data_IF_734259285057
#
_entry.id   IF_734259285057
#
_cell.length_a   1.000
_cell.length_b   1.000
_cell.length_c   1.000
_cell.angle_alpha   90.00
_cell.angle_beta   90.00
_cell.angle_gamma   90.00
#
_symmetry.space_group_name_H-M   'P 1'
#
loop_
_entity.id
_entity.type
_entity.pdbx_description
1 polymer ?
#
# COMPACT_ATOMS: atom_id res chain seq x y z
N UNK A 1 63.86 -32.24 -65.05
CA UNK A 1 62.88 -31.95 -66.37
C UNK A 1 61.94 -30.29 -65.75
N UNK A 2 63.24 -29.22 -65.64
CA UNK A 2 62.43 -28.44 -67.09
C UNK A 2 61.08 -27.61 -66.26
N UNK A 3 61.54 -26.41 -65.89
CA UNK A 3 61.41 -25.19 -66.23
C UNK A 3 60.05 -24.20 -65.87
N UNK A 4 59.49 -23.47 -65.73
CA UNK A 4 60.28 -21.95 -65.44
C UNK A 4 59.21 -20.89 -65.55
N UNK A 5 60.02 -20.21 -64.39
CA UNK A 5 58.84 -19.19 -63.57
C UNK A 5 58.46 -17.91 -65.26
N UNK A 6 57.62 -17.03 -65.12
CA UNK A 6 58.36 -15.75 -64.50
C UNK A 6 57.11 -14.76 -64.26
N UNK A 7 57.31 -14.19 -63.29
CA UNK A 7 57.22 -12.68 -62.93
C UNK A 7 55.22 -12.22 -63.73
N UNK A 8 55.09 -11.58 -63.00
CA UNK A 8 54.86 -9.90 -63.37
C UNK A 8 53.46 -9.48 -62.32
N UNK A 9 54.41 -8.50 -61.78
CA UNK A 9 53.46 -7.21 -60.80
C UNK A 9 52.22 -6.89 -61.68
N UNK A 10 51.08 -6.56 -60.60
CA UNK A 10 50.34 -5.38 -60.80
C UNK A 10 50.06 -4.83 -59.22
N UNK A 11 49.84 -3.73 -59.05
CA UNK A 11 49.29 -3.04 -58.17
C UNK A 11 48.38 -3.22 -57.08
N UNK A 12 48.85 -2.45 -55.54
CA UNK A 12 48.35 -2.00 -54.84
C UNK A 12 46.79 -1.39 -55.11
N UNK A 13 45.21 -1.97 -54.45
CA UNK A 13 44.15 -1.51 -54.16
C UNK A 13 44.48 -1.61 -53.06
N UNK A 14 44.93 -0.30 -51.70
CA UNK A 14 44.44 0.01 -50.79
C UNK A 14 43.26 0.32 -50.59
N UNK A 15 42.01 -0.94 -50.01
CA UNK A 15 40.64 -1.23 -49.83
C UNK A 15 40.69 -0.96 -48.23
N UNK A 16 40.39 0.48 -48.02
CA UNK A 16 40.56 0.44 -45.92
C UNK A 16 39.35 0.46 -45.78
N UNK A 17 39.07 -0.48 -44.71
CA UNK A 17 37.86 -1.00 -44.21
C UNK A 17 37.73 -0.37 -43.27
N UNK A 18 36.86 0.66 -43.65
CA UNK A 18 36.01 1.61 -42.21
C UNK A 18 34.90 0.77 -41.42
N UNK A 19 35.29 0.02 -40.04
CA UNK A 19 34.75 -0.19 -39.41
C UNK A 19 34.23 1.00 -38.88
N UNK A 20 32.78 1.61 -39.06
CA UNK A 20 32.21 2.05 -38.32
C UNK A 20 31.26 1.30 -37.34
N UNK A 21 32.03 1.82 -36.11
CA UNK A 21 31.54 1.95 -34.95
C UNK A 21 30.32 2.95 -34.68
N UNK A 22 29.44 2.11 -34.78
CA UNK A 22 27.98 2.70 -34.50
C UNK A 22 27.89 2.50 -33.32
N UNK A 23 28.68 3.92 -32.57
CA UNK A 23 27.81 4.01 -31.46
C UNK A 23 26.26 4.36 -31.58
N UNK A 24 25.77 3.27 -31.11
CA UNK A 24 24.38 4.14 -31.12
C UNK A 24 24.74 4.43 -29.72
N UNK A 25 24.64 5.50 -29.78
CA UNK A 25 24.01 6.71 -28.46
C UNK A 25 22.35 6.29 -28.21
N UNK A 26 22.10 5.93 -27.09
CA UNK A 26 20.82 5.61 -26.76
C UNK A 26 20.66 7.09 -26.24
N UNK A 27 19.85 7.97 -27.09
CA UNK A 27 19.31 9.12 -26.98
C UNK A 27 18.40 9.02 -25.65
N UNK A 28 19.23 9.09 -25.03
CA UNK A 28 18.17 9.79 -22.79
C UNK A 28 16.93 10.75 -23.98
N UNK A 29 16.21 10.93 -24.26
CA UNK A 29 15.01 11.70 -24.34
C UNK A 29 15.02 12.32 -23.01
N UNK A 30 15.44 13.22 -22.78
CA UNK A 30 15.82 14.53 -22.01
C UNK A 30 14.13 14.77 -21.75
N UNK A 31 13.88 14.23 -20.54
CA UNK A 31 12.58 14.74 -19.83
C UNK A 31 12.70 16.16 -19.92
N UNK A 32 11.30 16.91 -20.33
CA UNK A 32 11.85 18.36 -20.60
C UNK A 32 11.49 19.31 -19.26
N UNK A 33 12.26 19.54 -18.46
CA UNK A 33 11.75 20.36 -17.24
C UNK A 33 10.93 21.23 -17.56
N UNK A 34 10.85 21.48 -18.99
CA UNK A 34 9.64 22.65 -19.50
C UNK A 34 8.24 22.55 -18.94
N UNK A 35 7.82 23.08 -18.22
CA UNK A 35 6.10 23.06 -17.50
C UNK A 35 5.88 22.88 -16.41
N UNK A 36 4.52 22.97 -16.02
CA UNK A 36 4.36 23.10 -14.24
C UNK A 36 3.12 21.89 -13.94
N UNK A 37 2.97 21.29 -13.13
CA UNK A 37 2.33 20.35 -12.64
C UNK A 37 1.17 20.57 -11.20
N UNK A 38 0.27 20.01 -11.33
CA UNK A 38 -0.37 20.27 -10.43
C UNK A 38 -0.40 19.14 -9.17
N UNK A 39 -0.49 19.60 -8.22
CA UNK A 39 -0.64 18.72 -6.56
C UNK A 39 -1.36 19.84 -5.47
N UNK A 40 -1.96 18.80 -5.03
CA UNK A 40 -2.86 19.05 -3.62
C UNK A 40 -1.71 19.49 -2.37
N UNK A 41 -1.59 20.52 -1.72
CA UNK A 41 -1.26 21.04 -1.07
C UNK A 41 -1.74 20.99 0.57
N UNK A 42 -1.38 20.99 1.62
CA UNK A 42 -2.23 21.05 3.30
C UNK A 42 -1.54 22.57 3.50
N UNK A 43 -2.35 22.87 3.41
CA UNK A 43 -2.32 24.75 4.62
C UNK A 43 -2.84 24.95 5.84
N UNK A 44 -2.55 25.54 6.82
CA UNK A 44 -2.86 25.96 7.56
C UNK A 44 -4.54 26.27 7.88
N UNK A 45 -4.90 25.87 8.60
CA UNK A 45 -6.73 26.17 9.11
C UNK A 45 -6.88 26.73 10.04
N UNK A 46 -8.01 27.39 10.72
CA UNK A 46 -7.85 27.66 11.88
C UNK A 46 -8.06 26.22 12.56
N UNK A 47 -8.69 25.31 12.41
CA UNK A 47 -8.41 23.64 13.09
C UNK A 47 -7.67 22.88 11.77
N UNK A 48 -6.59 22.18 12.06
CA UNK A 48 -5.75 21.33 11.51
C UNK A 48 -5.48 21.69 10.20
N UNK A 49 -5.85 21.54 8.98
CA UNK A 49 -5.37 21.96 7.46
C UNK A 49 -6.38 21.94 6.59
N UNK A 50 -6.21 22.37 5.50
CA UNK A 50 -7.43 22.81 4.37
C UNK A 50 -6.53 21.59 3.24
N UNK A 51 -6.95 21.80 2.32
CA UNK A 51 -6.35 21.13 0.58
C UNK A 51 -6.62 22.45 0.32
N UNK A 52 -5.14 22.85 -0.65
CA UNK A 52 -5.30 23.86 -1.55
C UNK A 52 -4.42 23.01 -3.15
N UNK A 53 -5.24 23.18 -3.78
CA UNK A 53 -4.28 23.22 -5.58
C UNK A 53 -3.61 24.42 -5.84
N UNK A 54 -2.13 23.54 -6.10
CA UNK A 54 -1.30 24.49 -6.40
C UNK A 54 -0.71 23.94 -7.68
N UNK A 55 -0.41 24.86 -8.52
CA UNK A 55 0.42 24.77 -9.85
C UNK A 55 1.88 24.96 -9.36
N UNK A 56 2.52 23.51 -9.34
CA UNK A 56 4.32 23.83 -9.33
C UNK A 56 5.11 23.77 -10.83
N UNK A 57 6.55 24.35 -10.67
CA UNK A 57 7.66 23.53 -11.25
C UNK A 57 7.26 22.41 -11.40
N UNK A 58 7.70 21.52 -12.57
CA UNK A 58 7.81 19.94 -12.59
C UNK A 58 8.85 19.60 -12.00
N UNK A 59 8.74 18.86 -10.80
CA UNK A 59 10.34 18.21 -10.60
C UNK A 59 10.86 17.49 -11.41
N UNK A 60 12.82 17.48 -11.69
CA UNK A 60 13.52 16.80 -11.95
C UNK A 60 14.25 15.60 -11.22
N UNK A 61 14.18 14.49 -11.48
CA UNK A 61 14.69 13.76 -10.76
C UNK A 61 16.55 13.90 -11.18
N UNK A 62 16.94 13.82 -9.93
CA UNK A 62 18.69 14.00 -9.38
C UNK A 62 18.91 12.71 -9.44
N UNK A 63 20.19 12.71 -9.31
CA UNK A 63 21.24 11.56 -8.99
C UNK A 63 20.35 10.19 -8.26
N UNK A 64 20.30 9.00 -8.43
CA UNK A 64 19.68 8.00 -7.90
C UNK A 64 18.10 8.23 -7.34
N UNK A 65 17.67 9.43 -7.68
CA UNK A 65 16.18 9.57 -8.09
C UNK A 65 15.50 9.17 -9.54
N UNK A 66 13.86 8.77 -9.25
CA UNK A 66 13.23 8.64 -10.31
C UNK A 66 12.12 9.87 -10.30
N UNK A 67 11.50 9.83 -11.65
CA UNK A 67 10.40 10.68 -11.27
C UNK A 67 9.50 10.03 -11.85
N UNK A 68 7.75 10.00 -11.33
CA UNK A 68 6.94 8.93 -11.15
C UNK A 68 5.78 9.85 -11.67
N UNK A 69 4.92 9.83 -12.92
CA UNK A 69 3.61 10.27 -13.04
C UNK A 69 2.91 9.61 -12.29
N UNK A 70 2.11 9.82 -11.58
CA UNK A 70 1.22 9.51 -10.60
C UNK A 70 -0.40 9.67 -11.55
N UNK A 71 -0.83 8.04 -11.30
CA UNK A 71 -2.21 7.42 -11.93
C UNK A 71 -3.28 7.63 -10.71
N UNK A 72 -2.62 6.75 -9.80
CA UNK A 72 -4.14 6.90 -9.03
C UNK A 72 -3.04 6.80 -7.55
N UNK A 73 -3.92 7.73 -6.01
CA UNK A 73 -4.09 7.34 -5.33
C UNK A 73 -4.89 7.02 -4.07
N UNK A 74 -4.61 6.52 -2.99
CA UNK A 74 -5.77 6.25 -2.14
C UNK A 74 -6.22 6.58 -0.65
N UNK A 75 -6.63 6.85 -0.31
CA UNK A 75 -7.28 7.67 0.85
C UNK A 75 -6.80 6.56 2.25
N UNK A 76 -6.81 6.66 3.39
CA UNK A 76 -6.80 5.65 4.26
C UNK A 76 -6.92 6.77 5.44
N UNK A 77 -7.56 6.26 6.88
CA UNK A 77 -7.82 6.44 7.62
C UNK A 77 -6.81 8.40 8.80
N UNK A 78 -5.81 7.53 8.59
CA UNK A 78 -4.67 8.33 8.81
C UNK A 78 -4.98 10.12 8.29
N UNK A 79 -4.54 9.77 6.62
CA UNK A 79 -5.02 10.99 5.96
C UNK A 79 -6.02 12.33 6.36
N UNK A 80 -7.22 11.92 7.15
CA UNK A 80 -8.09 12.59 7.68
C UNK A 80 -7.61 13.20 9.24
N UNK A 81 -6.58 12.59 9.98
CA UNK A 81 -6.19 12.32 11.23
C UNK A 81 -4.68 13.55 10.87
N UNK A 82 -4.02 13.27 9.81
CA UNK A 82 -3.56 14.79 9.63
C UNK A 82 -3.67 15.71 9.00
N UNK A 83 -4.57 15.72 8.53
CA UNK A 83 -5.46 17.39 8.29
C UNK A 83 -6.21 17.59 9.34
N UNK A 84 -6.59 16.94 10.37
CA UNK A 84 -6.99 17.27 11.32
C UNK A 84 -5.72 18.28 12.24
N UNK A 85 -4.81 17.61 12.14
CA UNK A 85 -3.53 18.00 12.96
C UNK A 85 -3.43 17.14 14.20
N UNK A 86 -4.08 15.86 14.40
CA UNK A 86 -3.66 14.93 15.29
C UNK A 86 -3.49 13.79 15.01
N UNK A 87 -2.32 13.74 14.39
CA UNK A 87 -1.55 12.32 13.49
C UNK A 87 -0.27 12.25 15.00
N UNK A 88 -0.42 11.48 16.18
CA UNK A 88 0.66 11.85 17.18
C UNK A 88 1.49 10.58 16.22
N UNK A 89 1.95 10.46 15.03
CA UNK A 89 3.49 9.54 14.55
C UNK A 89 3.81 10.45 13.93
N UNK A 90 3.69 11.77 13.36
CA UNK A 90 4.69 12.38 12.75
C UNK A 90 4.39 13.73 12.62
N UNK A 91 4.95 14.80 12.21
CA UNK A 91 4.26 16.09 11.91
C UNK A 91 3.97 16.41 10.89
N UNK A 92 2.52 17.08 10.15
CA UNK A 92 2.27 17.19 9.50
C UNK A 92 2.90 18.92 8.84
N UNK A 93 3.32 19.03 8.16
CA UNK A 93 3.87 20.31 7.47
C UNK A 93 3.23 21.11 6.70
N UNK A 94 3.25 22.45 6.91
CA UNK A 94 2.33 23.50 6.04
C UNK A 94 2.89 23.19 4.78
N UNK A 95 2.14 23.22 3.65
CA UNK A 95 2.87 23.01 1.99
C UNK A 95 3.04 21.32 1.66
N UNK A 96 3.06 20.72 2.67
CA UNK A 96 2.92 19.32 2.60
C UNK A 96 2.33 18.39 1.68
N UNK A 97 2.34 17.78 0.56
CA UNK A 97 2.06 16.89 -0.28
C UNK A 97 1.20 15.70 0.74
N UNK A 98 -0.14 15.23 0.48
CA UNK A 98 -0.98 14.70 1.49
C UNK A 98 -0.79 13.61 0.41
N UNK A 99 -1.81 12.17 1.28
CA UNK A 99 -1.37 10.53 0.74
C UNK A 99 -0.69 10.05 0.82
N UNK A 100 -0.50 8.57 1.64
CA UNK A 100 0.58 8.26 1.63
C UNK A 100 0.64 7.10 0.28
N UNK A 101 -0.77 6.70 -0.40
CA UNK A 101 -0.65 5.56 -0.43
C UNK A 101 -0.89 6.36 -2.26
N UNK A 102 -0.21 5.68 -3.43
CA UNK A 102 -0.17 6.15 -4.82
C UNK A 102 0.96 5.02 -5.64
N UNK A 103 0.45 4.79 -6.94
CA UNK A 103 0.52 3.78 -8.13
C UNK A 103 0.74 4.95 -9.10
N UNK A 104 1.60 4.74 -9.91
CA UNK A 104 2.16 5.43 -11.47
C UNK A 104 3.08 4.79 -12.22
N UNK A 105 3.34 5.54 -13.33
CA UNK A 105 3.95 5.06 -13.85
C UNK A 105 5.77 6.10 -13.71
N UNK A 106 6.73 5.25 -14.17
CA UNK A 106 8.33 5.90 -13.71
C UNK A 106 8.37 6.37 -15.60
N UNK A 107 8.77 8.16 -15.14
CA UNK A 107 8.85 8.63 -16.73
C UNK A 107 10.11 9.71 -16.82
N UNK A 108 10.75 9.77 -15.48
CA UNK A 108 12.21 9.82 -15.71
C UNK A 108 13.23 9.07 -14.87
N UNK A 109 14.64 8.36 -15.28
CA UNK A 109 15.70 8.18 -14.20
C UNK A 109 16.30 9.22 -14.62
N UNK A 110 17.08 9.24 -13.31
CA UNK A 110 18.27 10.47 -12.69
C UNK A 110 19.49 9.30 -13.26
N UNK A 111 20.70 10.11 -12.89
CA UNK A 111 21.88 9.02 -13.06
C UNK A 111 22.47 8.47 -11.95
N UNK A 112 22.63 6.66 -12.26
CA UNK A 112 22.88 5.61 -11.10
C UNK A 112 21.60 5.03 -11.02
N UNK A 113 20.28 4.68 -11.06
CA UNK A 113 19.31 4.41 -11.44
C UNK A 113 19.70 3.17 -12.11
N UNK A 114 19.35 2.01 -11.08
CA UNK A 114 19.43 0.67 -11.87
C UNK A 114 17.71 -0.32 -11.62
N UNK A 115 17.13 0.04 -10.60
CA UNK A 115 16.32 -0.64 -10.23
C UNK A 115 15.42 -0.29 -11.13
N UNK A 116 14.70 0.90 -11.60
CA UNK A 116 13.81 0.85 -12.18
C UNK A 116 13.97 1.78 -13.81
N UNK A 117 13.56 1.21 -15.40
CA UNK A 117 13.42 2.09 -16.25
C UNK A 117 12.13 3.18 -16.37
N UNK A 118 11.80 3.94 -17.45
CA UNK A 118 10.95 4.83 -18.00
C UNK A 118 10.06 3.54 -18.43
N UNK A 119 8.75 3.90 -18.07
CA UNK A 119 7.46 2.57 -18.03
C UNK A 119 7.77 2.20 -17.21
N UNK A 120 8.56 1.46 -16.60
CA UNK A 120 7.81 0.75 -15.11
C UNK A 120 6.70 1.31 -14.51
N UNK A 121 5.43 0.13 -14.54
CA UNK A 121 4.42 0.59 -13.39
C UNK A 121 4.87 0.37 -11.65
N UNK A 122 5.03 1.27 -10.96
CA UNK A 122 5.20 1.20 -9.56
C UNK A 122 4.11 1.92 -8.70
N UNK A 123 4.43 1.50 -7.22
CA UNK A 123 3.76 1.78 -6.15
C UNK A 123 4.85 2.72 -4.98
N UNK A 124 4.53 3.86 -4.55
CA UNK A 124 5.29 4.06 -3.48
C UNK A 124 5.18 3.11 -1.96
N UNK A 125 6.58 2.84 -1.77
CA UNK A 125 6.11 2.00 -0.13
C UNK A 125 5.47 3.37 0.92
N UNK A 126 4.70 2.75 1.93
CA UNK A 126 4.15 3.47 3.14
C UNK A 126 6.12 4.70 3.66
N UNK A 127 6.65 3.56 4.08
CA UNK A 127 7.71 3.90 5.05
C UNK A 127 8.65 4.06 3.30
N UNK A 128 8.99 5.14 2.94
CA UNK A 128 10.63 5.29 2.13
C UNK A 128 11.61 4.22 2.85
N UNK A 129 12.39 4.18 3.78
CA UNK A 129 13.29 3.86 4.28
C UNK A 129 13.47 2.36 4.82
N UNK A 130 11.77 2.00 4.93
CA UNK A 130 11.63 0.87 5.65
C UNK A 130 11.92 -0.27 4.59
N UNK A 131 13.31 -0.78 3.83
CA UNK A 131 13.44 -1.84 2.92
C UNK A 131 13.12 -3.10 3.72
N UNK A 132 13.66 -3.95 5.01
CA UNK A 132 13.93 -4.60 5.72
C UNK A 132 13.82 -5.13 6.87
N UNK A 133 13.77 -6.39 7.31
CA UNK A 133 14.05 -6.27 8.66
C UNK A 133 13.64 -5.70 9.94
N UNK A 134 14.14 -4.92 11.43
CA UNK A 134 13.39 -4.48 12.26
C UNK A 134 13.20 -3.09 11.71
N UNK A 135 11.91 -2.49 12.54
CA UNK A 135 11.86 -0.95 12.65
C UNK A 135 12.82 -0.90 12.88
N UNK A 136 13.09 0.82 12.55
CA UNK A 136 14.26 1.85 12.96
C UNK A 136 13.33 3.03 13.17
N UNK A 137 13.86 3.73 14.49
CA UNK A 137 13.47 5.53 14.26
C UNK A 137 13.22 6.10 12.87
N UNK A 138 14.22 5.85 12.23
CA UNK A 138 14.46 6.31 10.84
C UNK A 138 13.84 5.95 9.47
N UNK A 139 13.44 3.99 9.51
CA UNK A 139 12.16 4.55 8.87
C UNK A 139 11.12 4.77 9.50
N UNK A 140 10.19 4.64 10.50
CA UNK A 140 9.41 5.37 10.95
C UNK A 140 8.90 6.70 10.84
N UNK A 141 10.29 7.93 10.48
CA UNK A 141 10.19 9.00 10.22
C UNK A 141 10.36 9.66 8.68
N UNK A 142 10.52 8.33 8.04
CA UNK A 142 10.26 8.38 6.66
C UNK A 142 8.39 7.86 5.73
N UNK A 143 7.72 8.36 6.68
CA UNK A 143 6.47 8.30 6.58
C UNK A 143 5.66 8.85 4.99
N UNK A 144 5.42 8.53 4.09
CA UNK A 144 4.81 9.28 2.84
C UNK A 144 3.59 10.18 3.56
N UNK A 145 3.44 11.14 2.71
CA UNK A 145 2.22 12.15 3.61
C UNK A 145 2.37 12.43 5.21
N UNK A 146 3.34 12.54 5.49
CA UNK A 146 3.78 13.11 6.74
C UNK A 146 5.05 13.71 6.63
N UNK A 147 5.89 13.22 7.39
CA UNK A 147 7.14 13.44 7.60
C UNK A 147 8.02 13.37 6.04
N UNK A 148 7.64 12.84 4.93
CA UNK A 148 7.87 12.50 3.91
C UNK A 148 7.28 12.85 2.91
N UNK A 149 7.21 13.21 1.78
CA UNK A 149 6.25 13.95 0.33
C UNK A 149 5.68 12.76 -0.03
N UNK A 150 4.17 12.93 -0.02
CA UNK A 150 2.88 11.94 -0.34
C UNK A 150 2.76 12.37 -1.94
N UNK A 151 1.64 11.16 -2.34
CA UNK A 151 1.63 10.88 -3.28
C UNK A 151 0.15 11.59 -4.56
N UNK A 152 -0.02 12.89 -3.61
CA UNK A 152 -1.10 13.22 -4.09
C UNK A 152 -0.98 14.72 -5.34
N UNK A 153 0.11 14.41 -6.18
CA UNK A 153 0.39 15.00 -7.08
C UNK A 153 0.74 14.42 -8.60
N UNK A 154 0.78 15.34 -9.48
CA UNK A 154 0.84 14.95 -10.89
C UNK A 154 1.73 13.81 -10.94
N UNK A 155 2.87 14.61 -10.46
CA UNK A 155 5.17 13.61 -10.93
C UNK A 155 4.82 13.98 -9.71
N UNK A 156 5.89 12.83 -9.00
CA UNK A 156 6.59 13.13 -7.94
C UNK A 156 7.99 12.43 -7.99
N UNK A 157 8.73 12.69 -6.95
CA UNK A 157 10.35 12.44 -7.60
C UNK A 157 10.43 11.49 -5.89
N UNK A 158 11.13 9.91 -6.54
CA UNK A 158 11.12 9.23 -5.22
C UNK A 158 12.45 8.68 -5.30
N UNK A 159 12.69 7.79 -4.39
CA UNK A 159 14.26 6.92 -4.15
C UNK A 159 13.47 6.06 -4.46
N UNK A 160 14.03 5.11 -5.75
CA UNK A 160 14.20 3.96 -6.51
C UNK A 160 13.68 2.96 -5.49
N UNK A 161 14.46 2.93 -3.70
CA UNK A 161 14.19 1.98 -3.42
C UNK A 161 13.07 2.02 -2.13
N UNK A 162 12.79 3.09 -2.42
CA UNK A 162 11.56 3.77 -1.92
C UNK A 162 9.79 3.34 -2.61
N UNK A 163 10.33 2.89 -3.71
CA UNK A 163 9.28 1.84 -4.99
C UNK A 163 9.14 0.62 -4.92
N UNK A 164 7.93 -0.25 -5.31
CA UNK A 164 7.81 -1.51 -5.51
C UNK A 164 7.28 -1.40 -7.14
N UNK A 165 7.46 -2.36 -7.98
CA UNK A 165 7.21 -3.02 -9.48
C UNK A 165 5.26 -3.52 -8.98
N UNK A 166 4.46 -3.11 -9.49
CA UNK A 166 3.16 -3.76 -9.34
C UNK A 166 2.87 -4.55 -10.03
N UNK A 167 2.14 -5.48 -9.69
CA UNK A 167 1.32 -7.25 -10.59
C UNK A 167 0.97 -5.96 -11.69
N UNK A 168 1.22 -6.78 -12.67
CA UNK A 168 0.87 -6.68 -13.93
C UNK A 168 -0.73 -6.55 -14.13
N UNK A 169 -1.36 -7.59 -13.75
CA UNK A 169 -3.32 -7.46 -13.68
C UNK A 169 -3.75 -6.74 -13.13
N UNK A 170 -2.76 -5.91 -12.46
CA UNK A 170 -3.90 -5.08 -11.63
C UNK A 170 -3.90 -3.47 -12.52
N UNK A 171 -5.09 -2.95 -12.19
CA UNK A 171 -5.02 -1.18 -12.49
C UNK A 171 -3.69 -0.27 -11.83
N UNK A 172 -3.89 0.95 -12.11
CA UNK A 172 -3.33 2.00 -11.33
C UNK A 172 -3.74 1.82 -9.95
N UNK A 173 -5.79 2.69 -10.18
CA UNK A 173 -6.74 2.09 -8.68
C UNK A 173 -6.16 1.36 -7.77
N UNK A 174 -6.19 0.20 -8.43
CA UNK A 174 -6.33 -1.10 -7.82
C UNK A 174 -4.95 -1.45 -6.96
N UNK A 175 -3.90 -0.99 -7.60
CA UNK A 175 -2.11 -0.75 -7.06
C UNK A 175 -2.23 -0.28 -5.87
N UNK A 176 -2.96 1.77 -6.32
CA UNK A 176 -2.96 2.45 -5.38
C UNK A 176 -3.42 2.01 -3.74
N UNK A 177 -3.94 1.13 -3.66
CA UNK A 177 -4.34 0.78 -2.64
C UNK A 177 -3.98 -0.26 -1.27
N UNK A 178 -2.72 -0.86 -2.24
CA UNK A 178 -1.84 -1.88 -1.28
C UNK A 178 -0.89 -1.08 -0.61
N UNK A 179 -0.34 0.30 -0.20
CA UNK A 179 1.19 0.44 0.07
C UNK A 179 0.56 0.71 2.12
N UNK A 180 -0.48 0.96 1.91
CA UNK A 180 -0.65 0.99 3.82
C UNK A 180 -1.48 -0.13 3.72
N UNK A 181 -3.08 -0.43 3.17
CA UNK A 181 -4.07 -1.35 3.96
C UNK A 181 -3.31 -3.03 3.04
N UNK A 182 -3.05 -3.06 2.18
CA UNK A 182 -2.95 -4.43 2.08
C UNK A 182 -0.90 -5.28 2.26
N UNK A 183 -0.75 -4.19 2.90
CA UNK A 183 0.62 -4.15 3.53
C UNK A 183 0.59 -4.40 4.88
N UNK A 184 -0.32 -4.10 5.40
CA UNK A 184 -1.04 -3.91 6.56
C UNK A 184 -1.62 -5.47 7.12
N UNK A 185 -2.56 -5.62 6.18
CA UNK A 185 -3.10 -6.79 6.21
C UNK A 185 -2.19 -8.38 6.16
N UNK A 186 -1.23 -7.91 4.91
CA UNK A 186 -0.34 -9.20 5.13
C UNK A 186 0.90 -9.39 6.37
N UNK A 187 1.09 -8.38 6.92
CA UNK A 187 1.91 -8.36 7.99
C UNK A 187 1.38 -8.43 9.39
N UNK A 188 -0.15 -8.47 9.15
CA UNK A 188 -0.91 -8.72 10.18
C UNK A 188 -1.18 -10.59 9.98
N UNK A 189 -1.40 -11.27 9.20
CA UNK A 189 -2.24 -12.57 8.49
C UNK A 189 -0.74 -13.65 8.54
N UNK A 190 0.30 -13.25 7.49
CA UNK A 190 1.27 -14.09 7.59
C UNK A 190 2.87 -13.44 8.23
N UNK A 191 2.75 -12.42 8.25
CA UNK A 191 4.14 -12.22 9.13
C UNK A 191 3.98 -12.23 10.51
N UNK A 192 3.18 -11.74 11.12
CA UNK A 192 2.79 -11.45 13.04
C UNK A 192 2.24 -12.85 13.30
N UNK A 193 1.06 -13.17 12.17
CA UNK A 193 -0.05 -14.51 12.34
C UNK A 193 0.39 -15.66 12.50
N UNK A 194 1.24 -15.75 10.65
CA UNK A 194 1.35 -16.92 10.40
C UNK A 194 -0.25 -17.88 10.35
N UNK A 195 -0.65 -17.20 9.31
CA UNK A 195 -1.93 -17.81 9.51
C UNK A 195 -1.72 -19.14 8.79
N UNK A 196 -2.48 -20.17 8.85
CA UNK A 196 -2.41 -21.43 8.29
C UNK A 196 -4.24 -21.76 7.40
N UNK A 197 -3.98 -22.97 6.67
CA UNK A 197 -5.52 -23.06 5.84
C UNK A 197 -6.16 -23.53 7.33
N UNK A 198 -7.60 -23.14 7.08
CA UNK A 198 -8.76 -23.76 8.23
C UNK A 198 -8.16 -22.92 8.75
N UNK A 199 -7.89 -22.30 9.70
CA UNK A 199 -8.02 -21.22 11.14
C UNK A 199 -8.84 -20.32 10.57
N UNK A 200 -9.55 -19.94 11.29
CA UNK A 200 -10.18 -18.60 11.48
C UNK A 200 -9.84 -17.48 11.74
N UNK A 201 -9.94 -16.08 11.15
CA UNK A 201 -9.67 -15.18 10.98
C UNK A 201 -10.69 -14.15 11.60
N UNK A 202 -10.92 -13.48 12.39
CA UNK A 202 -12.07 -12.05 12.30
C UNK A 202 -11.21 -10.66 11.86
N UNK A 203 -12.40 -9.90 11.02
CA UNK A 203 -12.33 -9.07 10.61
C UNK A 203 -12.90 -8.01 10.89
N UNK A 204 -12.88 -6.80 11.67
CA UNK A 204 -13.38 -6.07 12.01
C UNK A 204 -13.65 -4.74 10.78
N UNK A 205 -15.16 -4.77 10.85
CA UNK A 205 -15.73 -3.44 9.87
C UNK A 205 -15.13 -4.05 8.43
N UNK A 206 -15.56 -3.06 7.44
CA UNK A 206 -15.64 -3.50 6.23
C UNK A 206 -15.01 -2.50 5.34
N UNK A 207 -13.55 -1.89 5.79
CA UNK A 207 -12.99 -0.98 5.69
C UNK A 207 -11.59 -1.37 4.50
N UNK A 208 -10.42 -0.42 4.34
CA UNK A 208 -9.42 -1.46 3.27
C UNK A 208 -8.57 -2.13 4.32
N UNK A 209 -8.47 -2.69 5.44
CA UNK A 209 -7.58 -3.39 5.83
C UNK A 209 -8.23 -4.64 5.70
N UNK A 210 -9.65 -4.69 6.48
CA UNK A 210 -10.53 -5.95 6.34
C UNK A 210 -10.85 -6.79 5.32
N UNK A 211 -11.19 -5.69 4.06
CA UNK A 211 -11.44 -6.20 3.00
C UNK A 211 -10.12 -6.48 2.37
N UNK A 212 -9.45 -6.50 1.84
CA UNK A 212 -8.23 -6.82 1.53
C UNK A 212 -7.75 -7.96 2.75
N UNK A 213 -7.58 -7.62 3.99
CA UNK A 213 -7.41 -9.08 4.76
C UNK A 213 -8.50 -10.55 4.48
N UNK A 214 -9.70 -9.94 3.73
CA UNK A 214 -10.60 -11.09 4.03
C UNK A 214 -10.51 -11.67 2.63
N UNK A 215 -9.74 -10.91 1.09
CA UNK A 215 -9.11 -11.69 -0.01
C UNK A 215 -7.94 -12.39 -0.04
N UNK A 216 -7.01 -11.70 1.40
CA UNK A 216 -5.86 -13.01 1.23
C UNK A 216 -5.77 -13.87 2.18
N UNK A 217 -7.33 -13.76 3.54
CA UNK A 217 -7.09 -15.17 4.03
C UNK A 217 -8.28 -16.04 3.68
N UNK A 218 -8.68 -15.67 2.46
CA UNK A 218 -9.59 -16.77 1.78
C UNK A 218 -8.72 -17.34 0.63
N UNK A 219 -7.82 -16.73 0.26
CA UNK A 219 -6.56 -16.73 -1.11
C UNK A 219 -5.44 -18.44 -0.32
N UNK A 220 -5.00 -18.03 1.23
CA UNK A 220 -4.62 -18.72 2.13
C UNK A 220 -5.64 -19.56 2.95
N UNK A 221 -6.56 -20.36 2.35
CA UNK A 221 -6.87 -21.30 2.59
C UNK A 221 -7.64 -20.65 4.65
N UNK A 222 -7.92 -19.79 4.72
CA UNK A 222 -7.94 -19.61 5.67
C UNK A 222 -9.75 -19.02 5.61
N UNK A 223 -10.33 -19.60 6.86
CA UNK A 223 -12.40 -19.24 7.19
C UNK A 223 -12.68 -17.56 7.93
N UNK A 224 -12.03 -16.16 7.28
CA UNK A 224 -12.47 -15.37 7.29
C UNK A 224 -13.96 -14.99 7.97
N UNK A 225 -13.87 -14.63 8.86
CA UNK A 225 -15.41 -14.03 9.60
C UNK A 225 -15.28 -12.58 9.68
N UNK A 226 -16.40 -11.77 9.07
CA UNK A 226 -16.43 -10.65 9.35
C UNK A 226 -17.18 -9.51 9.94
N UNK A 227 -17.20 -8.22 10.72
CA UNK A 227 -18.04 -7.61 11.39
C UNK A 227 -18.68 -6.54 10.21
N UNK A 228 -19.85 -5.55 10.67
CA UNK A 228 -20.11 -4.36 9.84
C UNK A 228 -20.92 -4.36 10.85
N UNK A 229 -21.70 -2.79 10.38
CA UNK A 229 -23.05 -2.20 10.64
C UNK A 229 -23.83 -2.49 9.85
N UNK A 230 -23.49 -2.86 8.51
CA UNK A 230 -24.80 -2.57 7.39
C UNK A 230 -24.81 -4.06 6.47
N UNK A 231 -26.26 -4.66 6.95
CA UNK A 231 -26.18 -6.06 6.11
C UNK A 231 -26.11 -6.10 4.51
N UNK A 232 -25.92 -4.81 4.28
CA UNK A 232 -25.51 -4.50 2.64
C UNK A 232 -24.53 -4.80 2.58
N UNK A 233 -23.07 -4.15 3.17
CA UNK A 233 -21.79 -4.50 3.42
C UNK A 233 -21.54 -5.58 3.85
N UNK A 234 -22.30 -6.57 4.69
CA UNK A 234 -22.19 -7.80 4.65
C UNK A 234 -22.68 -8.74 3.88
N UNK A 235 -23.48 -8.66 3.05
CA UNK A 235 -24.03 -9.47 1.73
C UNK A 235 -22.58 -9.15 1.29
N UNK A 236 -22.17 -8.20 -0.14
CA UNK A 236 -20.78 -8.08 -0.30
C UNK A 236 -20.01 -8.82 -0.13
N UNK A 237 -19.45 -8.88 1.64
CA UNK A 237 -18.15 -10.03 2.02
C UNK A 237 -18.36 -10.68 1.89
N UNK A 238 -19.92 -11.64 1.70
CA UNK A 238 -20.18 -13.15 1.47
C UNK A 238 -19.67 -13.55 0.47
N UNK A 239 -20.01 -12.45 -0.87
CA UNK A 239 -19.67 -12.73 -2.43
C UNK A 239 -18.45 -12.32 -2.35
N UNK A 240 -17.62 -11.89 -1.80
CA UNK A 240 -16.36 -11.82 -1.79
C UNK A 240 -15.65 -13.40 -1.42
N UNK A 241 -16.43 -13.95 -0.36
CA UNK A 241 -16.25 -15.41 0.39
C UNK A 241 -15.31 -15.34 1.76
N UNK A 242 -16.60 -14.35 2.31
CA UNK A 242 -16.30 -14.65 3.56
C UNK A 242 -17.26 -15.79 4.43
N UNK A 243 -16.35 -16.36 5.16
CA UNK A 243 -17.11 -17.64 5.69
C UNK A 243 -17.86 -17.46 6.50
N UNK A 244 -18.30 -16.18 7.54
CA UNK A 244 -19.06 -15.79 8.57
C UNK A 244 -19.46 -14.63 8.15
N UNK A 245 -20.37 -13.70 9.00
CA UNK A 245 -20.81 -12.19 8.71
C UNK A 245 -21.72 -11.94 9.78
N UNK A 246 -21.29 -11.11 10.62
CA UNK A 246 -22.07 -10.18 11.85
C UNK A 246 -22.51 -8.95 12.13
N UNK A 247 -23.34 -8.58 12.12
CA UNK A 247 -23.95 -7.20 12.28
C UNK A 247 -23.61 -7.03 14.07
N UNK A 248 -23.25 -5.77 13.94
CA UNK A 248 -22.23 -5.63 15.45
C UNK A 248 -23.22 -4.47 16.03
N UNK A 249 -24.07 -4.03 15.06
CA UNK A 249 -25.49 -3.07 15.69
C UNK A 249 -26.43 -3.89 15.92
N UNK A 250 -26.80 -4.85 15.04
CA UNK A 250 -28.43 -5.80 15.16
C UNK A 250 -27.66 -6.14 16.40
N UNK A 251 -26.62 -7.24 16.71
CA UNK A 251 -25.92 -8.26 17.44
C UNK A 251 -25.07 -7.20 18.39
N UNK A 252 -25.29 -6.52 19.37
CA UNK A 252 -23.71 -5.85 19.86
C UNK A 252 -22.86 -6.71 20.78
N UNK A 253 -23.32 -7.76 20.99
CA UNK A 253 -22.91 -9.39 21.82
C UNK A 253 -22.04 -10.01 20.56
N UNK A 254 -21.60 -9.18 19.46
CA UNK A 254 -20.90 -9.96 18.25
C UNK A 254 -20.08 -10.88 18.37
N UNK A 255 -18.79 -11.13 19.91
CA UNK A 255 -18.26 -11.90 19.74
C UNK A 255 -18.53 -13.13 19.97
N UNK A 256 -19.95 -13.59 20.80
CA UNK A 256 -20.82 -14.17 21.18
C UNK A 256 -21.11 -15.20 19.82
N UNK A 257 -21.58 -14.58 19.14
CA UNK A 257 -22.03 -15.19 17.71
C UNK A 257 -20.91 -15.55 16.87
N UNK A 258 -19.25 -14.42 16.72
CA UNK A 258 -18.42 -14.81 16.27
C UNK A 258 -17.90 -16.45 16.53
N UNK A 259 -17.71 -16.80 17.81
CA UNK A 259 -17.67 -17.95 18.74
C UNK A 259 -18.76 -18.96 17.92
N UNK A 260 -19.70 -18.88 18.08
CA UNK A 260 -20.74 -19.76 17.81
C UNK A 260 -20.55 -20.37 16.43
N UNK A 261 -20.29 -19.51 15.19
CA UNK A 261 -19.62 -19.77 14.01
C UNK A 261 -18.08 -20.43 13.89
N UNK A 262 -17.47 -20.68 14.92
CA UNK A 262 -16.61 -21.20 15.09
C UNK A 262 -16.52 -22.72 16.02
N UNK A 263 -18.10 -23.06 16.16
CA UNK A 263 -18.18 -24.19 17.08
C UNK A 263 -17.24 -23.94 18.62
N UNK A 264 -17.46 -23.22 18.79
CA UNK A 264 -16.88 -22.39 20.10
C UNK A 264 -15.66 -22.77 20.51
N UNK A 265 -15.20 -23.22 19.53
CA UNK A 265 -13.61 -22.69 19.38
C UNK A 265 -12.77 -21.56 19.58
N UNK A 266 -13.24 -20.24 19.03
CA UNK A 266 -12.77 -19.32 18.78
C UNK A 266 -12.04 -18.99 17.24
N UNK A 267 -11.62 -17.69 17.12
CA UNK A 267 -10.36 -17.08 15.74
C UNK A 267 -9.66 -17.35 16.18
N UNK A 268 -8.48 -17.85 15.56
CA UNK A 268 -7.09 -18.00 15.95
C UNK A 268 -6.44 -16.94 15.33
N UNK A 269 -6.97 -15.96 14.76
CA UNK A 269 -6.85 -14.23 14.35
C UNK A 269 -7.69 -13.39 14.34
N UNK A 270 -7.17 -11.72 14.34
CA UNK A 270 -8.23 -10.73 14.81
C UNK A 270 -7.56 -9.90 14.18
N UNK A 271 -7.64 -9.18 12.93
CA UNK A 271 -7.52 -8.39 12.18
C UNK A 271 -8.38 -7.16 13.31
N UNK A 272 -7.84 -6.04 14.26
CA UNK A 272 -8.43 -5.47 15.69
C UNK A 272 -7.96 -4.09 15.05
N UNK A 273 -8.82 -2.93 14.50
CA UNK A 273 -9.37 -1.67 13.45
C UNK A 273 -9.83 -0.63 14.58
N UNK A 274 -10.79 -1.11 15.58
CA UNK A 274 -11.88 -1.14 16.41
C UNK A 274 -11.31 -0.40 17.16
N UNK A 275 -10.83 -0.83 18.35
CA UNK A 275 -9.78 -0.03 19.69
C UNK A 275 -10.06 -0.36 20.76
N UNK A 276 -10.22 0.77 21.67
CA UNK A 276 -10.84 0.35 22.75
C UNK A 276 -12.15 -0.20 23.37
N UNK A 277 -13.19 0.05 22.11
CA UNK A 277 -14.65 -0.94 22.49
C UNK A 277 -14.58 -1.82 22.07
N UNK A 278 -13.48 -2.08 21.01
CA UNK A 278 -13.66 -3.40 20.51
C UNK A 278 -12.55 -4.62 21.03
N UNK A 279 -11.28 -4.38 21.29
CA UNK A 279 -10.50 -4.95 22.08
C UNK A 279 -10.93 -6.06 23.18
N UNK A 280 -11.61 -5.45 23.75
CA UNK A 280 -11.95 -6.68 24.81
C UNK A 280 -13.07 -7.62 24.31
N UNK A 281 -14.06 -7.38 23.14
CA UNK A 281 -14.77 -8.29 22.87
C UNK A 281 -14.08 -9.30 21.93
N UNK A 282 -12.76 -8.42 21.00
CA UNK A 282 -11.80 -9.82 20.09
C UNK A 282 -11.08 -10.96 21.39
N UNK A 283 -10.90 -10.29 22.59
CA UNK A 283 -9.94 -10.93 23.33
C UNK A 283 -11.38 -12.64 23.74
N UNK A 284 -12.59 -12.05 23.97
CA UNK A 284 -13.40 -13.13 24.16
C UNK A 284 -14.10 -13.89 23.09
N UNK A 285 -13.85 -13.67 21.98
CA UNK A 285 -13.89 -14.11 20.40
C UNK A 285 -12.66 -14.56 20.39
N UNK A 286 -11.25 -14.78 20.75
CA UNK A 286 -10.23 -15.45 20.37
C UNK A 286 -10.27 -16.56 20.85
N UNK A 287 -9.44 -17.89 20.24
CA UNK A 287 -9.21 -19.05 20.22
C UNK A 287 -7.88 -19.51 21.40
N UNK A 288 -7.69 -20.81 22.23
CA UNK A 288 -6.43 -20.45 22.48
C UNK A 288 -5.08 -20.30 21.59
N UNK A 289 -4.14 -19.86 21.96
CA UNK A 289 -2.69 -19.30 21.34
C UNK A 289 -3.19 -18.69 20.08
N UNK A 290 -4.44 -18.11 20.34
CA UNK A 290 -4.63 -17.08 19.30
C UNK A 290 -4.03 -15.52 19.38
N UNK A 291 -3.91 -14.89 18.00
CA UNK A 291 -3.05 -13.51 18.18
C UNK A 291 -4.02 -12.57 17.57
N UNK A 292 -3.99 -11.14 18.55
CA UNK A 292 -4.67 -10.07 18.26
C UNK A 292 -3.82 -9.40 17.31
N UNK A 293 -4.10 -9.18 15.77
CA UNK A 293 -3.07 -8.07 15.30
C UNK A 293 -3.75 -6.19 15.39
N UNK A 294 -3.42 -5.39 16.37
CA UNK A 294 -3.58 -4.17 16.78
C UNK A 294 -3.22 -3.17 15.97
N UNK A 295 -4.07 -3.14 14.57
CA UNK A 295 -3.52 -2.23 13.48
C UNK A 295 -4.48 -0.76 13.62
N UNK A 296 -5.78 -0.36 14.50
CA UNK A 296 -6.19 0.55 14.76
C UNK A 296 -6.86 0.93 15.95
N UNK A 297 -7.78 2.03 15.89
CA UNK A 297 -8.01 2.83 17.08
C UNK A 297 -8.89 3.68 16.84
N UNK A 298 -10.04 2.94 16.02
CA UNK A 298 -11.07 3.86 15.48
C UNK A 298 -11.93 4.76 17.01
N UNK A 299 -12.31 3.74 17.86
CA UNK A 299 -12.68 4.43 18.93
C UNK A 299 -11.69 4.47 20.08
N UNK A 300 -11.11 5.05 19.85
CA UNK A 300 -9.60 5.26 20.80
C UNK A 300 -8.76 3.90 21.28
N UNK A 301 -7.50 4.48 21.88
CA UNK A 301 -6.75 3.79 22.05
C UNK A 301 -6.68 3.19 23.79
N UNK A 302 -7.35 3.76 24.85
CA UNK A 302 -7.23 3.70 25.95
C UNK A 302 -7.73 2.49 26.78
N UNK A 303 -7.66 1.72 26.08
CA UNK A 303 -8.47 0.02 26.39
C UNK A 303 -6.92 -0.82 27.45
N UNK A 304 -7.54 -1.26 28.23
CA UNK A 304 -6.97 -2.34 29.21
C UNK A 304 -7.14 -3.41 28.28
N UNK A 305 -6.15 -4.46 28.57
CA UNK A 305 -6.29 -5.92 28.06
C UNK A 305 -5.63 -6.45 29.69
N UNK A 306 -6.87 -7.71 30.26
CA UNK A 306 -6.32 -7.98 31.50
C UNK A 306 -4.81 -9.48 31.16
N UNK A 307 -4.25 -9.17 32.34
CA UNK A 307 -3.12 -9.98 32.50
C UNK A 307 -3.61 -11.47 32.38
N UNK A 308 -4.47 -11.72 33.19
CA UNK A 308 -5.24 -12.93 33.87
C UNK A 308 -5.38 -13.76 32.11
N UNK A 309 -6.48 -12.71 31.56
CA UNK A 309 -7.17 -13.76 30.12
C UNK A 309 -5.99 -13.79 29.52
N UNK A 310 -4.93 -12.77 29.10
CA UNK A 310 -3.65 -12.98 28.18
C UNK A 310 -2.94 -14.43 28.56
N UNK A 311 -2.94 -14.88 29.63
CA UNK A 311 -1.91 -16.03 30.31
C UNK A 311 -3.20 -17.30 30.00
N UNK A 312 -4.25 -17.08 30.34
CA UNK A 312 -5.09 -18.30 30.37
C UNK A 312 -5.32 -18.45 28.52
N UNK A 313 -5.27 -17.76 28.07
CA UNK A 313 -5.47 -18.08 26.31
C UNK A 313 -4.30 -18.60 26.02
N UNK A 314 -3.70 -18.01 26.33
CA UNK A 314 -2.05 -18.36 25.64
C UNK A 314 -2.02 -17.35 24.48
N UNK A 315 -2.62 -15.98 25.14
CA UNK A 315 -2.76 -14.96 23.84
C UNK A 315 -1.48 -14.67 23.42
N UNK A 316 -1.72 -13.74 22.02
CA UNK A 316 -0.59 -12.83 22.00
C UNK A 316 -1.64 -11.40 21.38
N UNK A 317 -0.99 -10.14 21.60
CA UNK A 317 -1.03 -8.88 21.20
C UNK A 317 -0.42 -8.16 20.53
N UNK A 318 -0.20 -8.03 19.20
CA UNK A 318 0.89 -7.74 18.35
C UNK A 318 0.57 -6.53 17.54
N UNK A 319 1.55 -5.09 17.65
CA UNK A 319 1.63 -3.96 17.44
C UNK A 319 1.24 -3.79 15.81
N UNK A 320 0.53 -4.10 15.01
CA UNK A 320 1.23 -3.30 13.38
C UNK A 320 0.79 -2.35 12.96
N UNK A 321 2.07 -1.50 12.62
CA UNK A 321 2.27 -0.59 11.58
C UNK A 321 2.90 -0.76 10.71
N UNK A 322 1.90 -1.08 9.52
CA UNK A 322 1.99 -0.96 8.03
C UNK A 322 3.39 -2.35 7.73
N UNK A 323 4.39 -2.06 7.08
CA UNK A 323 5.17 -3.20 6.90
C UNK A 323 6.16 -2.85 5.72
N UNK A 324 7.20 -3.12 5.61
CA UNK A 324 8.65 -2.89 4.38
C UNK A 324 8.47 -3.24 3.39
N UNK A 325 9.23 -2.72 2.43
CA UNK A 325 9.44 -2.84 1.25
C UNK A 325 9.38 -4.39 0.70
N UNK A 326 10.29 -5.39 1.75
CA UNK A 326 10.27 -7.13 1.29
C UNK A 326 8.72 -7.42 1.64
N UNK A 327 8.15 -6.81 2.60
CA UNK A 327 6.55 -7.24 3.26
C UNK A 327 5.96 -6.74 1.66
N UNK A 328 5.73 -5.93 1.23
CA UNK A 328 4.93 -5.41 -0.04
C UNK A 328 5.44 -6.19 -0.98
N UNK A 329 6.44 -6.09 -1.43
CA UNK A 329 7.20 -7.72 -2.19
C UNK A 329 6.43 -8.57 -2.03
N UNK A 330 6.30 -9.72 -0.76
CA UNK A 330 5.70 -10.43 -0.58
C UNK A 330 4.17 -10.26 -0.92
N UNK A 331 3.81 -9.96 -0.84
CA UNK A 331 2.52 -9.18 -0.48
C UNK A 331 2.16 -9.39 -2.10
N UNK A 332 3.02 -8.58 -3.02
CA UNK A 332 2.56 -8.23 -4.77
C UNK A 332 2.65 -10.01 -5.46
N UNK A 333 4.15 -10.74 -5.00
CA UNK A 333 3.63 -12.11 -5.44
C UNK A 333 2.44 -12.71 -5.16
N UNK A 334 2.13 -12.93 -3.53
CA UNK A 334 0.86 -13.50 -3.45
C UNK A 334 0.11 -12.92 -4.28
N UNK A 335 -0.40 -11.78 -4.25
CA UNK A 335 -1.79 -11.36 -5.25
C UNK A 335 -1.58 -11.80 -6.58
N UNK A 336 -0.30 -11.69 -7.32
CA UNK A 336 -0.53 -12.37 -8.57
C UNK A 336 -0.28 -13.51 -8.54
N UNK A 337 -0.14 -14.53 -7.35
CA UNK A 337 -0.31 -15.93 -7.49
C UNK A 337 -1.38 -16.73 -7.65
N UNK A 338 -2.62 -15.50 -6.86
CA UNK A 338 -3.68 -15.88 -6.53
C UNK A 338 -4.58 -14.98 -7.25
N UNK A 339 -4.14 -14.01 -7.73
CA UNK A 339 -4.84 -13.29 -9.06
C UNK A 339 -6.28 -12.46 -8.32
N UNK A 340 -5.57 -11.93 -7.37
CA UNK A 340 -6.34 -11.12 -6.12
C UNK A 340 -6.42 -9.63 -6.60
N UNK A 341 -7.88 -8.93 -7.08
CA UNK A 341 -8.35 -7.59 -7.62
C UNK A 341 -9.07 -7.07 -5.87
N UNK A 342 -7.65 -5.95 -5.21
CA UNK A 342 -8.20 -5.31 -4.45
C UNK A 342 -9.30 -4.36 -4.90
N UNK A 343 -10.96 -4.66 -3.61
CA UNK A 343 -11.87 -3.92 -4.10
C UNK A 343 -11.54 -2.34 -3.84
N UNK A 344 -12.08 -1.46 -5.03
CA UNK A 344 -12.16 -0.35 -5.03
C UNK A 344 -13.85 0.20 -4.82
N UNK A 345 -14.31 0.67 -4.14
CA UNK A 345 -16.00 0.85 -3.66
C UNK A 345 -16.16 2.01 -4.66
N UNK A 346 -14.76 3.54 -4.94
CA UNK A 346 -15.61 5.14 -5.60
C UNK A 346 -14.29 5.71 -5.76
N UNK A 347 -14.22 6.06 -7.26
CA UNK A 347 -13.33 6.68 -7.40
C UNK A 347 -13.44 8.20 -7.83
N UNK A 348 -12.52 8.77 -7.26
CA UNK A 348 -12.76 10.23 -7.74
C UNK A 348 -11.79 11.06 -8.42
N UNK A 349 -11.91 12.04 -9.62
CA UNK A 349 -11.28 13.11 -9.92
C UNK A 349 -10.11 13.55 -9.26
N UNK A 350 -8.97 13.81 -10.16
CA UNK A 350 -7.70 14.65 -8.90
C UNK A 350 -8.61 16.20 -8.47
N UNK A 351 -9.62 16.64 -9.40
CA UNK A 351 -9.77 17.93 -8.83
C UNK A 351 -10.78 17.75 -7.84
N UNK A 352 -11.30 16.73 -7.27
CA UNK A 352 -12.36 16.25 -6.34
C UNK A 352 -11.34 15.89 -5.35
N UNK A 353 -10.66 16.31 -5.11
CA UNK A 353 -9.66 15.61 -3.93
C UNK A 353 -10.54 15.84 -2.62
N UNK A 354 -10.80 17.23 -2.11
CA UNK A 354 -11.80 17.42 -1.28
C UNK A 354 -13.20 16.59 -1.32
N UNK A 355 -14.11 16.39 -1.70
CA UNK A 355 -14.85 15.48 -1.79
C UNK A 355 -14.50 13.63 -1.71
N UNK A 356 -13.18 13.49 -2.00
CA UNK A 356 -13.10 12.41 -1.82
C UNK A 356 -12.80 12.12 -0.12
N UNK A 357 -11.85 12.87 0.35
CA UNK A 357 -11.54 13.42 1.31
C UNK A 357 -13.20 13.44 2.40
N UNK A 358 -14.00 14.35 2.20
CA UNK A 358 -15.52 14.30 2.72
C UNK A 358 -15.54 12.81 2.75
N UNK A 359 -15.90 12.11 1.55
CA UNK A 359 -16.68 10.62 1.48
C UNK A 359 -16.07 9.34 2.73
N UNK A 360 -14.43 9.81 2.54
CA UNK A 360 -14.00 9.01 3.76
C UNK A 360 -14.35 9.50 5.13
N UNK A 361 -14.37 10.36 5.41
CA UNK A 361 -15.01 11.19 6.55
C UNK A 361 -16.47 10.42 7.00
N UNK A 362 -17.56 10.62 6.01
CA UNK A 362 -18.39 9.75 6.20
C UNK A 362 -18.96 8.32 6.25
N UNK A 363 -17.56 7.63 6.02
CA UNK A 363 -17.59 6.16 6.33
C UNK A 363 -18.34 5.25 5.64
N UNK A 364 -19.18 5.83 5.13
CA UNK A 364 -20.12 5.21 3.85
C UNK A 364 -19.49 4.31 2.62
N UNK A 365 -18.32 3.88 3.07
CA UNK A 365 -17.81 2.66 1.92
C UNK A 365 -17.21 1.50 1.96
N UNK A 366 -17.07 1.04 1.02
CA UNK A 366 -16.81 -0.94 1.55
C UNK A 366 -15.43 -1.18 0.54
N UNK A 367 -14.69 -0.94 1.22
CA UNK A 367 -12.90 -1.17 0.74
C UNK A 367 -11.92 -0.01 0.77
N UNK A 368 -11.87 0.80 -0.46
CA UNK A 368 -10.90 1.68 -0.39
C UNK A 368 -11.77 2.82 -1.45
N UNK A 369 -11.21 4.31 -0.83
CA UNK A 369 -11.80 5.29 -1.84
C UNK A 369 -10.51 5.78 -2.63
N UNK A 370 -10.52 5.83 -3.87
CA UNK A 370 -9.21 6.20 -5.06
C UNK A 370 -9.35 7.68 -5.33
N UNK A 371 -8.10 8.20 -5.74
CA UNK A 371 -8.46 9.29 -6.65
C UNK A 371 -7.85 8.88 -7.58
N UNK A 372 -8.17 9.28 -9.01
CA UNK A 372 -7.62 9.35 -10.19
C UNK A 372 -6.71 10.89 -10.73
N UNK A 373 -5.92 10.35 -11.34
CA UNK A 373 -4.74 11.93 -12.07
C UNK A 373 -4.61 11.65 -13.04
#
# INVERSE_FOLDING_TARGET
MLFASPLRLLRAACAALAIGVLCASAASTAFAADGTIRQWQLVKAAKGFDLALKEVPRPTPERNQVAVRVRAVSLNRRDLLMRAGNYGLGSVQEGGIPISDGAGEVIAVGPGVKRFKVGDRVAGIFFERWIGGARTAAALASARGGNASGMLSEVVVADPEGLVKIPSHLSYEEAATLPCTGVTAWAALFKRGRIEPGQFVLLEGTGGVSIIGLQLAKAAGAKPIITSSSDEKLKRARELGAFGTVNYKANPDWQKEVRTLTGGAGVNQVLEVGGQDTLPKALQALAFDGNIAMIGGLSGFASSVPAGQLLGLGAQVTGIYVGSRADFEALNAFITKHKINPVVDRVFEFSDAPAAFAAMEEGEFFGKIVIRL
#
